data_IF_723278880576
#
_entry.id   IF_723278880576
#
_cell.length_a   1.000
_cell.length_b   1.000
_cell.length_c   1.000
_cell.angle_alpha   90.00
_cell.angle_beta   90.00
_cell.angle_gamma   90.00
#
_symmetry.space_group_name_H-M   'P 1'
#
loop_
_entity.id
_entity.type
_entity.pdbx_description
1 polymer ?
#
# COMPACT_ATOMS: atom_id res chain seq x y z
N UNK A 1 -5.93 -3.91 13.72
CA UNK A 1 -5.22 -2.93 13.58
C UNK A 1 -3.71 -3.14 14.53
N UNK A 2 -3.77 -3.14 15.65
CA UNK A 2 -2.72 -3.22 16.81
C UNK A 2 -1.64 -4.56 16.91
N UNK A 3 -2.31 -5.73 16.25
CA UNK A 3 -1.95 -6.58 15.80
C UNK A 3 -0.36 -7.24 14.39
N UNK A 4 -1.61 -6.25 13.29
CA UNK A 4 -0.93 -6.46 12.52
C UNK A 4 -0.35 -5.31 11.56
N UNK A 5 -1.03 -4.11 11.65
CA UNK A 5 -0.08 -3.05 11.46
C UNK A 5 0.21 -1.68 12.35
N UNK A 6 1.04 -2.15 13.32
CA UNK A 6 1.43 -1.50 14.33
C UNK A 6 1.91 0.10 13.59
N UNK A 7 2.69 0.21 12.85
CA UNK A 7 2.65 1.84 12.31
C UNK A 7 1.89 1.97 11.52
N UNK A 8 0.84 1.73 11.08
CA UNK A 8 -0.43 2.57 10.88
C UNK A 8 -1.31 2.61 12.25
N UNK A 9 -1.45 1.94 12.83
CA UNK A 9 -2.45 2.04 14.41
C UNK A 9 -1.89 2.75 15.22
N UNK A 10 -0.75 3.39 15.01
CA UNK A 10 0.12 3.92 16.27
C UNK A 10 -0.09 5.86 15.48
N UNK A 11 0.27 5.63 14.08
CA UNK A 11 -0.01 6.98 13.45
C UNK A 11 -1.69 7.18 13.49
N UNK A 12 -2.63 6.35 13.37
CA UNK A 12 -4.01 6.71 13.68
C UNK A 12 -4.38 7.14 15.23
N UNK A 13 -3.45 6.81 16.08
CA UNK A 13 -4.10 7.55 17.07
C UNK A 13 -3.67 8.62 17.50
N UNK A 14 -2.54 9.17 16.74
CA UNK A 14 -2.90 11.20 16.29
C UNK A 14 -3.98 11.67 16.00
N UNK A 15 -4.90 10.92 15.35
CA UNK A 15 -6.24 11.43 14.76
C UNK A 15 -7.10 11.79 15.67
N UNK A 16 -7.68 12.25 15.71
CA UNK A 16 -9.00 12.96 16.28
C UNK A 16 -10.29 11.72 16.54
N UNK A 17 -10.48 11.11 18.29
CA UNK A 17 -11.00 10.31 18.43
C UNK A 17 -12.12 9.64 17.47
N UNK A 18 -13.04 10.95 17.06
CA UNK A 18 -14.49 10.73 16.36
C UNK A 18 -13.95 9.75 14.62
N UNK A 19 -12.68 10.82 14.21
CA UNK A 19 -12.06 10.02 13.04
C UNK A 19 -12.12 8.90 13.02
N UNK A 20 -11.25 8.32 13.95
CA UNK A 20 -10.65 6.47 13.90
C UNK A 20 -11.29 5.61 13.29
N UNK A 21 -12.58 5.35 13.98
CA UNK A 21 -13.90 4.71 13.65
C UNK A 21 -13.77 4.46 12.21
N UNK A 22 -13.68 5.58 11.44
CA UNK A 22 -14.09 5.78 9.91
C UNK A 22 -12.54 5.14 9.43
N UNK A 23 -11.44 5.54 9.94
CA UNK A 23 -9.73 5.18 9.40
C UNK A 23 -10.00 3.56 9.70
N UNK A 24 -10.11 3.19 10.75
CA UNK A 24 -10.49 1.67 11.04
C UNK A 24 -11.49 0.48 10.22
N UNK A 25 -12.45 1.28 9.32
CA UNK A 25 -13.65 0.97 8.85
C UNK A 25 -12.49 0.58 7.00
N UNK A 26 -11.84 1.59 6.56
CA UNK A 26 -11.39 1.66 5.81
C UNK A 26 -10.07 0.37 5.50
N UNK A 27 -9.11 0.28 6.50
CA UNK A 27 -8.31 -0.52 6.78
C UNK A 27 -8.50 -2.20 7.03
N UNK A 28 -9.95 -2.04 7.53
CA UNK A 28 -10.86 -3.25 7.92
C UNK A 28 -10.96 -4.17 6.36
N UNK A 29 -11.15 -2.89 5.77
CA UNK A 29 -11.75 -3.38 4.07
C UNK A 29 -10.31 -3.85 3.59
N UNK A 30 -9.49 -3.19 3.61
CA UNK A 30 -8.41 -3.45 2.56
C UNK A 30 -7.51 -4.74 3.41
N UNK A 31 -7.59 -4.36 4.81
CA UNK A 31 -6.54 -6.03 5.65
C UNK A 31 -7.81 -7.40 5.48
N UNK A 32 -8.65 -7.26 5.41
CA UNK A 32 -9.69 -8.72 4.99
C UNK A 32 -9.54 -8.92 3.14
N UNK A 33 -9.44 -8.10 2.46
CA UNK A 33 -9.18 -8.94 1.06
C UNK A 33 -7.39 -9.16 0.87
N UNK A 34 -6.73 -8.67 1.58
CA UNK A 34 -5.46 -9.20 1.99
C UNK A 34 -5.06 -10.35 2.38
N UNK A 35 -6.03 -10.39 3.43
CA UNK A 35 -5.64 -11.87 4.27
C UNK A 35 -6.28 -13.07 3.27
N UNK A 36 -7.45 -12.77 2.40
CA UNK A 36 -7.85 -13.81 1.31
C UNK A 36 -6.33 -13.89 0.43
N UNK A 37 -5.96 -13.35 -0.27
CA UNK A 37 -4.66 -13.59 -0.75
C UNK A 37 -3.72 -14.11 -0.30
N UNK A 38 -3.23 -13.47 1.08
CA UNK A 38 -1.78 -13.81 1.29
C UNK A 38 -1.58 -14.53 2.72
N UNK A 39 -2.97 -15.17 2.72
CA UNK A 39 -3.09 -16.31 4.04
C UNK A 39 -1.80 -17.30 3.73
N UNK A 40 -0.40 -17.43 4.03
CA UNK A 40 0.10 -18.35 4.30
C UNK A 40 0.19 -19.69 4.59
N UNK A 41 -1.15 -19.92 5.64
CA UNK A 41 -1.49 -20.84 6.54
C UNK A 41 -2.80 -21.27 5.86
N UNK A 42 -3.30 -20.42 4.43
CA UNK A 42 -4.38 -21.07 3.63
C UNK A 42 -3.88 -22.36 2.76
N UNK A 43 -4.90 -23.55 2.59
CA UNK A 43 -4.62 -24.47 2.03
C UNK A 43 -5.17 -24.40 0.76
N UNK A 44 -5.71 -23.24 0.04
CA UNK A 44 -6.64 -22.89 -1.01
C UNK A 44 -5.75 -22.70 -2.02
N UNK A 45 -5.66 -23.05 -3.39
CA UNK A 45 -5.60 -23.19 -4.04
C UNK A 45 -5.75 -21.24 -4.62
N UNK A 46 -4.42 -21.29 -5.62
CA UNK A 46 -4.86 -19.62 -6.31
C UNK A 46 -6.20 -19.12 -6.86
N UNK A 47 -6.16 -20.37 -7.63
CA UNK A 47 -8.23 -20.77 -8.10
C UNK A 47 -9.03 -20.04 -7.53
N UNK A 48 -8.97 -20.59 -5.78
CA UNK A 48 -9.72 -21.15 -5.13
C UNK A 48 -10.11 -19.34 -3.84
N UNK A 49 -9.02 -18.68 -4.24
CA UNK A 49 -8.45 -17.94 -3.28
C UNK A 49 -9.13 -16.34 -4.41
N UNK A 50 -9.12 -16.37 -5.70
CA UNK A 50 -9.21 -15.67 -6.57
C UNK A 50 -11.28 -15.91 -6.81
N UNK A 51 -11.74 -16.70 -6.86
CA UNK A 51 -13.10 -17.63 -6.41
C UNK A 51 -13.47 -16.48 -4.99
N UNK A 52 -12.59 -16.79 -4.21
CA UNK A 52 -13.25 -16.15 -2.73
C UNK A 52 -13.53 -15.13 -2.88
N UNK A 53 -12.05 -14.36 -2.90
CA UNK A 53 -12.12 -12.54 -3.20
C UNK A 53 -13.01 -12.34 -4.10
N UNK A 54 -13.28 -12.44 -5.47
CA UNK A 54 -14.27 -12.26 -6.12
C UNK A 54 -16.00 -12.39 -5.94
N UNK A 55 -15.58 -13.51 -5.12
CA UNK A 55 -17.18 -13.39 -4.59
C UNK A 55 -17.53 -12.40 -3.10
N UNK A 56 -16.82 -12.58 -2.17
CA UNK A 56 -16.80 -11.58 -1.21
C UNK A 56 -16.44 -9.54 -1.97
N UNK A 57 -15.92 -9.24 -2.78
CA UNK A 57 -15.41 -8.17 -3.49
C UNK A 57 -17.23 -7.94 -3.93
N UNK A 58 -17.59 -8.72 -5.08
CA UNK A 58 -18.80 -8.60 -5.74
C UNK A 58 -19.95 -8.59 -4.49
N UNK A 59 -20.05 -8.59 -3.22
CA UNK A 59 -20.47 -8.61 -2.41
C UNK A 59 -20.48 -6.95 -1.42
N UNK A 60 -19.42 -6.72 -1.31
CA UNK A 60 -19.23 -5.34 -0.68
C UNK A 60 -18.98 -4.55 -1.70
N UNK A 61 -19.19 -4.69 -3.08
CA UNK A 61 -19.66 -3.41 -3.84
C UNK A 61 -21.35 -3.43 -4.18
N UNK A 62 -21.76 -4.71 -3.86
CA UNK A 62 -23.32 -4.59 -3.86
C UNK A 62 -23.52 -3.91 -2.60
N UNK A 63 -23.11 -4.12 -1.59
CA UNK A 63 -23.43 -3.87 -0.32
C UNK A 63 -23.47 -2.27 -0.30
N UNK A 64 -22.31 -1.54 -0.61
CA UNK A 64 -21.87 0.32 -1.06
C UNK A 64 -22.94 0.87 -2.04
N UNK A 65 -23.51 -0.37 -2.92
CA UNK A 65 -24.48 0.58 -3.28
C UNK A 65 -25.84 0.44 -3.38
N UNK A 66 -26.07 -0.64 -2.56
CA UNK A 66 -27.38 -0.65 -1.80
C UNK A 66 -27.48 -0.17 -0.55
N UNK A 67 -26.67 0.37 0.39
CA UNK A 67 -26.54 1.27 1.01
C UNK A 67 -26.69 0.17 2.47
N UNK A 68 -26.86 -1.34 2.37
CA UNK A 68 -27.17 -2.36 3.44
C UNK A 68 -26.13 -3.22 3.58
N UNK A 69 -25.81 -3.65 4.56
CA UNK A 69 -24.88 -5.12 4.82
C UNK A 69 -25.17 -6.19 6.02
N UNK A 70 -25.10 -7.05 5.71
CA UNK A 70 -25.45 -8.59 6.81
C UNK A 70 -23.98 -8.53 7.62
N UNK A 71 -23.04 -8.18 7.43
CA UNK A 71 -21.57 -7.98 7.93
C UNK A 71 -21.02 -6.51 8.86
N UNK A 72 -20.11 -7.04 9.48
CA UNK A 72 -20.22 -5.56 10.37
C UNK A 72 -18.48 -4.79 9.15
N UNK A 73 -17.89 -5.49 8.49
CA UNK A 73 -17.32 -4.82 7.65
C UNK A 73 -17.69 -3.74 6.40
N UNK A 74 -19.06 -4.60 6.51
CA UNK A 74 -19.80 -3.72 5.20
C UNK A 74 -20.23 -3.01 5.60
N UNK A 75 -21.22 -2.99 7.38
CA UNK A 75 -21.67 -1.71 7.84
C UNK A 75 -21.06 -0.35 7.98
N UNK A 76 -19.25 -0.77 8.57
CA UNK A 76 -18.76 0.02 9.09
C UNK A 76 -18.30 0.87 7.31
N UNK A 77 -18.07 0.28 6.82
CA UNK A 77 -17.32 0.73 5.46
C UNK A 77 -18.88 1.52 4.59
N UNK A 78 -19.88 1.24 4.74
CA UNK A 78 -21.24 2.15 4.09
C UNK A 78 -21.09 3.01 4.89
N UNK A 79 -20.56 3.36 6.42
CA UNK A 79 -21.31 4.04 7.41
C UNK A 79 -20.09 5.17 6.87
N UNK A 80 -18.81 5.27 6.66
CA UNK A 80 -17.85 5.77 5.95
C UNK A 80 -17.57 6.12 4.40
N UNK A 81 -18.19 5.09 3.99
CA UNK A 81 -18.21 5.74 1.98
C UNK A 81 -19.47 7.09 2.37
N UNK A 82 -20.54 6.73 3.07
CA UNK A 82 -21.72 7.66 2.91
C UNK A 82 -21.79 9.07 4.07
N UNK A 83 -20.77 8.74 5.13
CA UNK A 83 -20.18 9.90 5.72
C UNK A 83 -19.20 10.87 4.88
N UNK A 84 -18.44 10.47 4.10
CA UNK A 84 -17.18 11.49 3.44
C UNK A 84 -17.53 11.52 2.14
N UNK A 85 -18.29 10.97 1.19
CA UNK A 85 -18.87 10.70 0.36
C UNK A 85 -17.75 9.77 -0.83
N UNK A 86 -17.21 8.91 -0.51
CA UNK A 86 -15.98 8.13 -0.83
C UNK A 86 -16.19 7.07 -2.15
N UNK A 87 -15.84 7.66 -3.33
CA UNK A 87 -16.29 7.39 -4.91
C UNK A 87 -16.01 5.49 -4.69
N UNK A 88 -17.00 4.89 -5.16
CA UNK A 88 -17.02 3.19 -4.99
C UNK A 88 -15.91 2.63 -5.66
N UNK A 89 -15.57 3.53 -6.74
CA UNK A 89 -14.65 3.49 -7.91
C UNK A 89 -13.07 3.08 -7.31
N UNK A 90 -12.69 3.65 -5.89
CA UNK A 90 -11.68 2.98 -5.45
C UNK A 90 -11.59 1.76 -4.91
N UNK A 91 -12.81 1.55 -4.24
CA UNK A 91 -12.71 -0.15 -3.83
C UNK A 91 -13.01 -0.95 -5.11
N UNK A 92 -13.84 -0.70 -6.20
CA UNK A 92 -13.12 -1.20 -7.57
C UNK A 92 -11.59 -1.57 -7.72
N UNK A 93 -10.81 -0.40 -7.37
CA UNK A 93 -9.66 -0.60 -8.21
C UNK A 93 -8.71 -1.30 -7.17
N UNK A 94 -8.98 -1.43 -5.96
CA UNK A 94 -8.48 -1.55 -4.69
C UNK A 94 -8.54 -3.48 -4.96
N UNK A 95 -9.73 -4.14 -4.89
CA UNK A 95 -9.76 -5.27 -5.83
C UNK A 95 -9.41 -5.81 -6.68
N UNK A 96 -9.15 -4.83 -7.72
CA UNK A 96 -8.77 -5.39 -9.12
C UNK A 96 -7.36 -5.52 -8.94
N UNK A 97 -6.66 -4.69 -8.07
CA UNK A 97 -5.64 -5.15 -7.38
C UNK A 97 -4.58 -6.04 -6.42
N UNK A 98 -5.94 -6.51 -5.81
CA UNK A 98 -5.76 -7.81 -5.38
C UNK A 98 -5.69 -8.95 -5.89
N UNK A 99 -6.63 -9.18 -6.95
CA UNK A 99 -6.88 -10.04 -8.20
C UNK A 99 -5.17 -9.93 -8.58
N UNK A 100 -4.89 -8.97 -9.34
CA UNK A 100 -3.23 -9.19 -9.81
C UNK A 100 -2.31 -9.60 -8.82
N UNK A 101 -2.35 -9.49 -7.49
CA UNK A 101 -1.38 -10.54 -6.75
C UNK A 101 -2.30 -11.98 -6.36
N UNK A 102 -2.52 -12.40 -7.05
CA UNK A 102 -3.00 -13.50 -7.17
C UNK A 102 -2.18 -14.41 -8.41
N UNK A 103 -2.42 -13.62 -9.67
CA UNK A 103 -1.45 -13.93 -11.18
C UNK A 103 -0.26 -13.35 -11.76
N UNK A 104 -0.33 -12.19 -10.80
CA UNK A 104 1.25 -11.45 -11.67
C UNK A 104 2.35 -11.64 -10.70
N UNK A 105 3.41 -12.19 -11.41
CA UNK A 105 5.03 -12.21 -10.41
C UNK A 105 5.64 -11.10 -10.83
N UNK A 106 5.63 -10.59 -11.85
CA UNK A 106 6.43 -9.94 -11.82
C UNK A 106 6.13 -8.17 -12.84
N UNK A 107 6.81 -7.31 -12.92
CA UNK A 107 6.14 -6.41 -13.31
C UNK A 107 7.03 -5.94 -14.65
N UNK A 108 6.89 -5.42 -15.71
CA UNK A 108 8.01 -5.28 -16.78
C UNK A 108 8.30 -3.75 -16.84
N UNK A 109 7.77 -3.00 -16.55
CA UNK A 109 7.85 -1.69 -16.57
C UNK A 109 7.27 -1.09 -15.75
N UNK A 110 7.99 0.21 -15.01
CA UNK A 110 7.28 1.09 -13.97
C UNK A 110 5.61 1.52 -13.84
N UNK A 111 5.52 1.67 -15.43
CA UNK A 111 4.19 1.68 -15.73
C UNK A 111 2.86 0.55 -15.49
N UNK A 112 3.65 -0.25 -15.68
CA UNK A 112 2.68 -1.91 -15.26
C UNK A 112 2.57 -2.29 -13.46
N UNK A 113 3.54 -1.33 -12.72
CA UNK A 113 3.97 -1.11 -11.46
C UNK A 113 2.65 -0.79 -10.76
N UNK A 114 2.65 0.35 -11.70
CA UNK A 114 1.94 1.60 -11.33
C UNK A 114 0.24 1.41 -11.63
N UNK A 115 0.13 0.01 -12.27
CA UNK A 115 -1.57 0.06 -12.24
C UNK A 115 -1.66 -0.98 -11.03
N UNK A 116 -0.77 -1.60 -10.80
CA UNK A 116 -0.96 -2.93 -9.66
C UNK A 116 -1.15 -1.36 -8.27
N UNK A 117 -0.02 -0.22 -8.06
CA UNK A 117 0.26 0.61 -6.93
C UNK A 117 -1.09 1.27 -7.13
N UNK A 118 -1.46 2.06 -8.06
CA UNK A 118 -2.88 2.37 -8.02
C UNK A 118 -4.01 2.27 -6.94
N UNK A 119 -4.27 0.86 -7.29
CA UNK A 119 -5.08 0.20 -6.74
C UNK A 119 -4.90 -0.18 -5.17
N UNK A 120 -3.26 -0.78 -4.95
CA UNK A 120 -3.10 -1.41 -3.78
C UNK A 120 -2.76 -0.26 -2.64
N UNK A 121 -2.21 0.91 -3.17
CA UNK A 121 -1.97 1.94 -2.16
C UNK A 121 -2.22 3.29 -2.70
N UNK A 122 -2.74 3.93 -3.76
CA UNK A 122 -2.85 5.52 -4.30
C UNK A 122 -4.60 5.82 -3.59
N UNK A 123 -5.56 4.72 -4.33
CA UNK A 123 -6.53 4.67 -3.48
C UNK A 123 -6.70 5.27 -2.64
N UNK A 124 -6.03 3.56 -1.66
CA UNK A 124 -5.97 4.06 0.01
C UNK A 124 -5.83 5.58 0.41
N UNK A 125 -4.51 6.35 0.01
CA UNK A 125 -4.58 7.70 0.27
C UNK A 125 -5.62 8.78 -0.30
N UNK A 126 -5.92 8.81 -1.40
CA UNK A 126 -7.49 9.23 -1.74
C UNK A 126 -8.44 8.79 -1.13
N UNK A 127 -9.26 7.92 -0.72
CA UNK A 127 -10.06 7.43 0.40
C UNK A 127 -9.90 8.30 2.22
N UNK A 128 -8.13 7.78 2.34
CA UNK A 128 -8.18 8.69 3.14
C UNK A 128 -8.42 10.22 3.58
N UNK A 129 -8.33 11.07 2.31
CA UNK A 129 -8.44 12.74 2.32
C UNK A 129 -9.85 13.12 2.52
N UNK A 130 -10.56 12.90 2.41
CA UNK A 130 -12.26 13.14 3.15
C UNK A 130 -12.14 13.04 4.56
N UNK A 131 -11.82 12.12 5.25
CA UNK A 131 -11.68 11.58 6.46
C UNK A 131 -10.97 12.29 7.13
N UNK A 132 -9.64 13.13 6.73
CA UNK A 132 -8.68 13.54 7.39
C UNK A 132 -9.19 14.86 7.39
N UNK A 133 -10.19 15.65 6.77
CA UNK A 133 -10.68 17.06 6.23
C UNK A 133 -9.75 17.53 5.48
N UNK A 134 -10.12 17.73 3.97
CA UNK A 134 -9.46 18.63 2.73
C UNK A 134 -9.69 19.76 3.15
N UNK A 135 -8.59 20.51 2.63
CA UNK A 135 -8.49 22.23 3.06
C UNK A 135 -8.87 22.63 1.54
N UNK A 136 -7.97 21.96 0.90
CA UNK A 136 -7.40 22.61 -1.08
C UNK A 136 -7.93 21.26 -1.64
N UNK A 137 -8.14 20.90 -2.98
CA UNK A 137 -8.47 19.94 -3.86
C UNK A 137 -6.77 19.06 -3.92
N UNK A 138 -5.69 19.80 -4.09
CA UNK A 138 -4.51 19.52 -4.54
C UNK A 138 -3.81 18.24 -3.30
N UNK A 139 -4.84 18.28 -2.26
CA UNK A 139 -4.65 17.10 -1.09
C UNK A 139 -4.65 15.96 -1.88
N UNK A 140 -5.79 15.65 -2.46
CA UNK A 140 -5.70 14.69 -3.33
C UNK A 140 -4.31 14.17 -4.09
N UNK A 141 -3.63 14.61 -4.91
CA UNK A 141 -2.92 14.55 -5.68
C UNK A 141 -1.65 14.40 -5.02
N UNK A 142 -1.46 14.95 -4.14
CA UNK A 142 -0.59 14.80 -2.62
C UNK A 142 -0.70 13.27 -2.13
N UNK A 143 -1.93 12.72 -1.89
CA UNK A 143 -2.01 11.99 -0.98
C UNK A 143 -2.18 10.51 -1.99
N UNK A 144 -2.40 10.39 -3.22
CA UNK A 144 -2.04 9.24 -4.57
C UNK A 144 -0.45 9.20 -3.98
N UNK A 145 0.35 10.41 -4.55
CA UNK A 145 2.09 10.26 -4.48
C UNK A 145 2.54 9.69 -2.66
N UNK A 146 1.73 9.99 -2.08
CA UNK A 146 2.03 9.23 -1.08
C UNK A 146 2.19 7.86 -0.48
N UNK A 147 0.70 7.84 -1.16
CA UNK A 147 0.52 6.29 -0.60
C UNK A 147 1.33 5.29 -1.69
N UNK A 148 1.56 5.99 -2.98
CA UNK A 148 2.77 5.31 -3.78
C UNK A 148 4.15 4.75 -3.72
N UNK A 149 4.77 5.84 -2.89
CA UNK A 149 5.85 6.20 -1.84
C UNK A 149 6.12 5.31 -1.12
N UNK A 150 4.77 5.00 -0.04
CA UNK A 150 4.68 4.30 0.77
C UNK A 150 5.23 2.58 0.56
N UNK A 151 4.32 2.36 -1.07
CA UNK A 151 3.82 0.94 -1.19
C UNK A 151 5.75 1.04 -1.96
N UNK A 152 6.19 1.45 -2.65
CA UNK A 152 7.60 1.31 -3.02
C UNK A 152 8.75 1.01 -2.11
N UNK A 153 8.28 1.59 -1.25
CA UNK A 153 9.01 1.73 0.25
C UNK A 153 9.26 0.78 0.77
N UNK A 154 7.98 -0.08 0.70
CA UNK A 154 7.82 -1.40 1.30
C UNK A 154 8.67 -2.30 0.16
N UNK A 155 8.44 -1.82 -0.85
CA UNK A 155 8.65 -3.46 -2.13
C UNK A 155 10.44 -3.04 -1.81
N UNK A 156 10.80 -2.14 -1.91
CA UNK A 156 12.49 -1.93 -1.42
C UNK A 156 13.16 -2.64 -0.39
N UNK A 157 12.00 -2.88 1.04
CA UNK A 157 12.12 -3.44 2.10
C UNK A 157 12.44 -5.23 2.07
N UNK A 158 11.03 -5.44 1.70
CA UNK A 158 10.33 -6.72 1.25
C UNK A 158 10.82 -7.53 0.11
N UNK A 159 12.28 -7.05 -0.84
CA UNK A 159 12.36 -7.83 -1.76
C UNK A 159 12.99 -9.24 -1.46
N UNK A 160 13.41 -9.38 -0.03
CA UNK A 160 14.02 -11.24 -0.20
C UNK A 160 12.85 -11.57 0.24
N UNK A 161 11.75 -11.37 1.20
CA UNK A 161 10.24 -11.99 1.60
C UNK A 161 9.29 -12.54 -0.04
N UNK A 162 9.66 -11.30 -0.73
CA UNK A 162 8.63 -11.22 -1.88
C UNK A 162 9.04 -12.76 -2.60
N UNK A 163 10.62 -12.54 -2.83
CA UNK A 163 11.14 -13.52 -3.68
C UNK A 163 10.83 -14.77 -2.81
N UNK A 164 10.41 -14.80 -2.10
CA UNK A 164 9.91 -16.15 -1.44
C UNK A 164 8.15 -16.68 -1.23
N UNK A 165 7.90 -15.52 -2.21
CA UNK A 165 6.56 -15.64 -2.47
C UNK A 165 6.20 -15.96 -4.10
N UNK A 166 8.01 -15.80 -4.87
CA UNK A 166 7.83 -15.97 -6.08
C UNK A 166 7.42 -14.41 -7.03
N UNK A 167 7.52 -13.56 -6.52
CA UNK A 167 7.55 -12.11 -6.65
C UNK A 167 8.35 -11.30 -6.89
N UNK A 168 8.49 -10.30 -7.59
CA UNK A 168 9.19 -9.40 -8.10
C UNK A 168 8.96 -7.80 -8.35
N UNK A 169 8.24 -7.01 -7.77
CA UNK A 169 7.80 -5.73 -7.43
C UNK A 169 8.49 -4.35 -8.28
N UNK A 170 9.87 -4.87 -8.23
CA UNK A 170 10.91 -3.72 -8.91
C UNK A 170 10.72 -4.36 -10.08
N UNK A 171 10.47 -2.97 -11.64
CA UNK A 171 10.47 -2.98 -12.43
C UNK A 171 11.16 -3.72 -13.21
N UNK A 172 11.13 -5.10 -14.14
CA UNK A 172 12.54 -6.00 -14.86
C UNK A 172 13.13 -4.97 -15.43
N UNK A 173 12.98 -3.84 -16.21
CA UNK A 173 13.39 -3.30 -17.29
C UNK A 173 14.51 -2.47 -16.37
N UNK A 174 14.23 -1.60 -15.45
CA UNK A 174 15.23 -0.85 -14.24
C UNK A 174 15.87 -1.28 -13.79
N UNK A 175 15.55 -2.79 -13.28
CA UNK A 175 16.12 -3.82 -12.65
C UNK A 175 17.78 -4.04 -13.97
N UNK A 176 17.49 -4.06 -15.37
CA UNK A 176 18.44 -4.44 -16.02
C UNK A 176 19.32 -3.26 -16.68
N UNK A 177 18.74 -1.85 -16.46
CA UNK A 177 19.58 -0.93 -16.76
C UNK A 177 20.56 -0.74 -15.37
N UNK A 178 20.21 -1.48 -14.71
CA UNK A 178 21.61 -1.34 -13.69
C UNK A 178 22.21 -2.84 -13.59
N UNK A 179 22.57 -3.43 -14.63
CA UNK A 179 22.82 -4.58 -14.88
C UNK A 179 22.08 -5.70 -13.87
N UNK A 180 21.43 -5.57 -12.84
CA UNK A 180 20.82 -6.88 -12.84
C UNK A 180 19.71 -7.81 -13.07
N UNK A 181 20.16 -8.69 -12.66
CA UNK A 181 19.00 -10.05 -13.86
C UNK A 181 18.52 -10.51 -12.32
N UNK A 182 17.15 -11.51 -13.06
CA UNK A 182 16.34 -12.33 -11.95
C UNK A 182 17.22 -13.29 -11.10
N UNK A 183 17.98 -13.75 -12.01
CA UNK A 183 19.26 -14.66 -11.17
C UNK A 183 20.10 -14.13 -10.07
N UNK A 184 20.24 -13.15 -10.08
CA UNK A 184 21.19 -12.45 -9.57
C UNK A 184 20.27 -12.19 -8.25
N UNK A 185 18.92 -12.05 -8.37
CA UNK A 185 18.35 -11.69 -6.55
C UNK A 185 18.00 -12.97 -6.53
N UNK A 186 17.36 -14.11 -7.16
CA UNK A 186 17.46 -15.75 -6.56
C UNK A 186 18.46 -15.64 -5.90
N UNK A 187 19.70 -15.69 -6.45
CA UNK A 187 20.94 -15.97 -5.81
C UNK A 187 21.37 -15.38 -4.10
N UNK A 188 20.62 -14.19 -4.16
CA UNK A 188 20.47 -13.56 -2.60
C UNK A 188 21.92 -13.09 -2.41
N UNK A 189 22.85 -12.64 -3.50
CA UNK A 189 24.37 -11.62 -3.02
C UNK A 189 23.92 -10.91 -3.31
N UNK A 190 24.27 -9.75 -2.51
CA UNK A 190 24.02 -8.16 -2.26
C UNK A 190 25.40 -8.25 -3.16
N UNK A 191 24.76 -7.29 -4.64
CA UNK A 191 25.67 -6.73 -5.67
C UNK A 191 26.16 -5.47 -5.79
N UNK A 192 27.29 -4.91 -6.41
CA UNK A 192 27.06 -3.27 -6.45
C UNK A 192 25.89 -3.12 -7.71
N UNK A 193 25.69 -3.73 -8.61
CA UNK A 193 24.53 -3.67 -9.13
C UNK A 193 23.03 -3.30 -8.86
N UNK A 194 23.00 -4.35 -7.51
CA UNK A 194 21.81 -4.79 -6.86
C UNK A 194 22.10 -3.52 -5.90
N UNK A 195 23.11 -2.53 -5.52
CA UNK A 195 22.77 -1.82 -4.28
C UNK A 195 22.93 -0.57 -5.33
N UNK A 196 22.97 -0.01 -6.50
CA UNK A 196 22.84 0.84 -7.34
C UNK A 196 21.40 0.61 -7.81
N UNK A 197 20.20 -0.37 -8.30
CA UNK A 197 19.00 -0.38 -8.61
C UNK A 197 18.68 0.12 -7.75
N UNK A 198 18.79 -0.46 -6.25
CA UNK A 198 18.24 -0.06 -4.58
C UNK A 198 18.46 1.80 -4.54
N UNK A 199 19.42 2.35 -5.00
CA UNK A 199 19.63 3.67 -4.73
C UNK A 199 18.63 4.21 -5.51
N UNK A 200 18.18 3.80 -7.09
CA UNK A 200 17.83 4.13 -7.94
C UNK A 200 16.05 4.28 -7.58
N UNK A 201 15.23 3.31 -6.84
CA UNK A 201 14.11 3.35 -6.46
C UNK A 201 14.01 4.21 -5.11
N UNK A 202 15.23 4.07 -4.29
CA UNK A 202 15.04 4.80 -3.60
C UNK A 202 15.10 6.44 -3.41
N UNK A 203 16.20 6.79 -4.21
CA UNK A 203 15.50 8.77 -4.92
C UNK A 203 14.08 8.68 -5.18
N UNK A 204 13.31 7.68 -5.97
CA UNK A 204 11.97 8.22 -6.40
C UNK A 204 11.43 8.10 -5.11
N UNK A 205 11.03 7.01 -4.31
CA UNK A 205 10.03 6.94 -3.06
C UNK A 205 10.61 8.82 -2.18
N UNK A 206 11.72 9.09 -2.29
CA UNK A 206 12.79 10.46 -1.68
C UNK A 206 11.46 11.45 -2.71
N UNK A 207 11.62 11.70 -3.48
CA UNK A 207 10.70 12.17 -4.97
C UNK A 207 9.72 12.47 -4.66
N UNK A 208 8.69 11.48 -4.51
CA UNK A 208 7.35 11.39 -4.38
C UNK A 208 7.09 11.62 -3.00
N UNK A 209 7.84 11.34 -2.11
CA UNK A 209 7.49 12.12 -0.42
C UNK A 209 7.77 13.76 -0.36
N UNK A 210 8.96 14.23 -1.40
CA UNK A 210 9.04 15.89 -1.46
C UNK A 210 7.75 16.25 -2.28
N UNK A 211 7.45 15.86 -3.04
CA UNK A 211 6.39 16.04 -4.00
C UNK A 211 4.67 16.06 -2.78
N UNK A 212 4.74 14.96 -2.21
CA UNK A 212 3.49 14.83 -1.55
C UNK A 212 3.60 15.68 -0.35
N UNK A 213 4.67 16.20 0.38
CA UNK A 213 4.68 17.02 1.74
C UNK A 213 4.17 17.99 1.64
N UNK A 214 3.32 18.77 0.31
CA UNK A 214 2.82 20.24 0.68
C UNK A 214 1.06 19.60 0.60
N UNK A 215 0.87 18.48 0.65
CA UNK A 215 -0.26 18.31 0.57
C UNK A 215 -1.26 18.26 2.19
N UNK A 216 0.11 17.96 3.12
CA UNK A 216 -0.40 17.93 4.51
C UNK A 216 -0.88 18.99 5.07
N UNK A 217 -0.60 20.15 4.53
CA UNK A 217 -0.81 21.77 4.76
C UNK A 217 -2.40 21.59 4.21
N UNK A 218 -2.64 21.05 2.94
CA UNK A 218 -3.97 21.11 2.93
C UNK A 218 -5.15 20.72 3.53
N UNK A 219 -5.03 19.82 4.72
CA UNK A 219 -5.43 19.06 5.53
C UNK A 219 -5.70 19.55 6.71
N UNK A 220 -6.78 19.24 7.06
CA UNK A 220 -6.85 19.79 8.62
C UNK A 220 -6.07 19.75 9.70
N UNK A 221 -5.79 20.62 10.22
CA UNK A 221 -4.80 20.95 11.51
C UNK A 221 -4.77 19.50 12.25
N UNK A 222 -6.09 19.35 12.63
CA UNK A 222 -6.00 18.05 13.72
C UNK A 222 -5.78 16.65 12.97
N UNK A 223 -5.29 16.91 11.61
CA UNK A 223 -5.20 15.74 11.25
C UNK A 223 -3.49 15.38 10.35
N UNK A 224 -3.07 16.59 10.52
CA UNK A 224 -1.49 16.27 10.01
C UNK A 224 -0.61 16.14 10.77
N UNK A 225 -0.70 15.96 12.25
CA UNK A 225 0.09 14.93 13.21
C UNK A 225 0.37 13.22 12.77
N UNK A 226 -0.90 13.27 12.00
CA UNK A 226 -0.98 12.01 11.85
C UNK A 226 -0.27 11.30 10.64
N UNK A 227 -0.32 12.04 9.51
CA UNK A 227 0.36 12.07 7.99
C UNK A 227 1.36 12.49 8.29
N UNK A 228 2.27 13.69 8.92
CA UNK A 228 3.29 13.75 9.42
C UNK A 228 4.38 12.59 10.11
N UNK A 229 3.90 11.66 11.09
CA UNK A 229 4.21 10.55 11.53
C UNK A 229 4.05 9.48 10.51
N UNK A 230 3.32 8.76 9.67
CA UNK A 230 3.24 8.23 9.27
C UNK A 230 3.75 8.48 7.59
N UNK A 231 4.34 9.68 7.24
CA UNK A 231 5.14 10.00 5.95
C UNK A 231 6.75 9.74 6.53
N UNK A 232 7.07 10.12 7.25
CA UNK A 232 8.23 9.54 8.51
C UNK A 232 8.47 8.45 8.98
N UNK A 233 7.67 7.78 9.01
CA UNK A 233 7.70 6.08 9.39
C UNK A 233 8.00 5.14 7.87
N UNK A 234 6.77 5.36 7.21
CA UNK A 234 6.99 4.70 6.07
C UNK A 234 7.67 5.12 4.93
N UNK A 235 8.14 6.12 4.52
CA UNK A 235 9.39 6.49 3.88
C UNK A 235 10.57 6.76 4.39
N UNK A 236 10.85 6.57 5.86
CA UNK A 236 11.90 6.11 6.55
C UNK A 236 12.84 4.84 6.41
N UNK A 237 11.70 4.28 5.72
CA UNK A 237 11.68 2.75 5.35
C UNK A 237 13.16 2.36 4.30
N UNK A 238 13.36 3.47 3.58
CA UNK A 238 14.59 3.77 2.76
C UNK A 238 15.81 3.92 3.52
N UNK A 239 16.04 4.86 4.23
CA UNK A 239 16.74 5.44 5.21
C UNK A 239 17.20 4.06 5.88
N UNK A 240 16.42 3.02 6.56
CA UNK A 240 16.94 2.19 7.37
C UNK A 240 17.35 0.88 6.37
N UNK A 241 17.13 0.88 5.15
CA UNK A 241 17.74 0.10 4.43
C UNK A 241 19.18 0.28 3.73
N UNK A 242 19.35 1.94 3.87
CA UNK A 242 20.56 2.47 3.67
C UNK A 242 21.65 1.91 4.50
N UNK A 243 20.89 2.07 5.81
CA UNK A 243 21.39 1.94 7.05
C UNK A 243 21.93 0.47 7.47
N UNK A 244 21.18 -0.46 7.58
CA UNK A 244 21.45 -1.81 7.02
C UNK A 244 22.45 -2.21 5.74
N UNK A 245 23.11 -1.46 5.34
CA UNK A 245 24.27 -1.53 4.09
C UNK A 245 23.00 -2.06 3.15
N UNK A 246 21.73 -2.04 2.94
CA UNK A 246 20.91 -2.59 1.52
C UNK A 246 20.86 -3.91 1.66
N UNK A 247 21.47 -4.31 2.78
CA UNK A 247 21.40 -5.98 2.69
C UNK A 247 19.52 -6.50 3.12
N UNK A 248 18.90 -6.25 2.10
CA UNK A 248 17.55 -6.93 1.97
C UNK A 248 17.37 -7.70 1.95
N UNK A 249 18.15 -8.62 1.93
CA UNK A 249 18.23 -10.62 1.40
C UNK A 249 18.26 -11.14 2.64
N UNK A 250 18.84 -10.73 3.95
CA UNK A 250 19.36 -11.54 5.48
C UNK A 250 18.72 -10.20 6.40
N UNK A 251 18.33 -9.11 5.68
CA UNK A 251 17.89 -8.18 7.25
C UNK A 251 16.76 -7.80 6.81
N UNK A 252 15.83 -7.37 7.70
CA UNK A 252 14.79 -6.57 7.30
C UNK A 252 15.31 -5.12 8.32
N UNK A 253 14.88 -4.17 7.08
CA UNK A 253 14.70 -2.56 7.58
C UNK A 253 13.49 -2.74 8.71
N UNK A 254 13.83 -1.78 9.82
CA UNK A 254 12.85 -1.69 10.42
C UNK A 254 12.63 0.39 11.08
N UNK A 255 11.39 0.42 11.07
CA UNK A 255 11.47 1.76 11.28
C UNK A 255 10.46 2.11 12.51
#
# INVERSE_FOLDING_TARGET
>A
NSLHGKTYYLATLLLPKAKRKYVHALYGFARYADEIVDDLASTLTVQEKADALGVWGAKILHDLKSGKSDDAIGRALIDTVNTFAIPHEHFEAFLHSMTMDLTVQEYQTYEDLLEYVYGSAAVIGLEMVPVLGVLQDGAYECAKKLGIAFQLANFIRDVGEDLDRGRIYLPITELAEHGVTREMLEERVLTPQIISALKFQIARVRQLQQEATPGIQMLAASSRPCIEAASELYCGIVDEVEKIGYDIFNKRAKT
#
